data_IF_490846124678
#
_entry.id   IF_490846124678
#
_cell.length_a   1.000
_cell.length_b   1.000
_cell.length_c   1.000
_cell.angle_alpha   90.00
_cell.angle_beta   90.00
_cell.angle_gamma   90.00
#
_symmetry.space_group_name_H-M   'P 1'
#
loop_
_entity.id
_entity.type
_entity.pdbx_description
1 polymer ?
#
# COMPACT_ATOMS: atom_id res chain seq x y z
N UNK A 1 9.48 -1.99 4.73
CA UNK A 1 9.69 -3.24 4.15
C UNK A 1 9.59 -3.65 2.82
N UNK A 2 9.96 -4.78 3.00
CA UNK A 2 9.99 -5.26 1.72
C UNK A 2 8.68 -6.64 2.20
N UNK A 3 7.88 -7.58 1.29
CA UNK A 3 6.81 -8.22 0.92
C UNK A 3 7.99 -9.82 -0.04
N UNK A 4 8.61 -10.02 0.80
CA UNK A 4 9.35 -10.87 0.41
C UNK A 4 8.78 -12.35 -0.60
N UNK A 5 8.01 -12.50 -0.50
CA UNK A 5 7.19 -13.49 -0.46
C UNK A 5 6.22 -13.63 -1.66
N UNK A 6 6.19 -12.04 -2.55
CA UNK A 6 5.27 -11.34 -3.64
C UNK A 6 5.58 -10.76 -4.04
N UNK A 7 5.45 -10.68 -5.64
CA UNK A 7 5.83 -10.02 -6.36
C UNK A 7 5.37 -8.56 -6.81
N UNK A 8 3.94 -8.50 -6.33
CA UNK A 8 3.39 -7.51 -6.58
C UNK A 8 2.61 -7.44 -5.45
N UNK A 9 2.63 -5.75 -4.45
CA UNK A 9 1.43 -5.63 -3.46
C UNK A 9 0.50 -4.45 -3.83
N UNK A 10 -0.72 -4.79 -3.85
CA UNK A 10 -1.92 -4.14 -3.84
C UNK A 10 -2.59 -3.65 -2.74
N UNK A 11 -2.85 -2.16 -2.59
CA UNK A 11 -3.27 -1.69 -1.21
C UNK A 11 -4.50 -0.89 -1.77
N UNK A 12 -5.71 -1.25 -1.47
CA UNK A 12 -6.99 -0.36 -2.32
C UNK A 12 -7.70 -0.16 -0.88
N UNK A 13 -8.00 1.35 -0.76
CA UNK A 13 -8.48 2.00 0.44
C UNK A 13 -9.71 1.91 0.39
N UNK A 14 -10.67 1.79 1.51
CA UNK A 14 -12.30 1.31 1.49
C UNK A 14 -12.69 2.49 2.22
N UNK A 15 -11.92 3.57 2.62
CA UNK A 15 -12.85 4.19 2.85
C UNK A 15 -11.92 6.13 2.19
N UNK A 16 -12.85 7.01 2.25
CA UNK A 16 -12.01 8.10 1.62
C UNK A 16 -12.18 9.29 2.95
N UNK A 17 -13.07 9.13 3.75
CA UNK A 17 -13.41 10.17 4.90
C UNK A 17 -12.86 9.43 6.42
N UNK A 18 -12.97 10.51 7.15
CA UNK A 18 -13.22 9.90 8.60
C UNK A 18 -12.12 9.27 9.48
N UNK A 19 -10.67 10.27 8.81
CA UNK A 19 -9.26 9.59 9.18
C UNK A 19 -8.44 11.20 8.63
N UNK A 20 -7.22 11.53 9.37
CA UNK A 20 -6.10 11.95 8.97
C UNK A 20 -5.01 11.51 9.18
N UNK A 21 -4.50 11.53 8.25
CA UNK A 21 -2.88 11.11 7.86
C UNK A 21 -2.62 9.76 7.55
N UNK A 22 -2.01 9.14 7.54
CA UNK A 22 -1.63 7.73 7.15
C UNK A 22 -0.79 7.70 5.67
N UNK A 23 -0.82 6.99 4.66
CA UNK A 23 -0.29 6.68 3.33
C UNK A 23 0.78 5.99 3.35
N UNK A 24 1.83 6.04 2.85
CA UNK A 24 3.01 4.79 1.98
C UNK A 24 4.05 5.73 2.12
N UNK A 25 5.19 5.31 2.61
CA UNK A 25 6.31 5.65 2.29
C UNK A 25 7.18 5.26 1.93
N UNK A 26 7.84 5.56 0.87
CA UNK A 26 9.05 4.56 -0.05
C UNK A 26 10.48 4.79 0.25
N UNK A 27 10.84 3.88 0.82
CA UNK A 27 12.39 4.93 0.79
C UNK A 27 13.10 5.15 -0.42
N UNK A 28 13.63 6.21 0.13
CA UNK A 28 14.57 7.21 -1.19
C UNK A 28 14.06 7.36 -2.15
N UNK A 29 12.26 7.56 -1.99
CA UNK A 29 10.93 7.57 -3.29
C UNK A 29 10.07 8.90 -3.02
N UNK A 30 9.82 9.18 -1.21
CA UNK A 30 9.19 9.64 -0.94
C UNK A 30 7.51 8.79 -0.28
N UNK A 31 6.92 9.75 0.13
CA UNK A 31 5.54 9.99 0.41
C UNK A 31 4.35 9.39 -1.11
N UNK A 32 3.79 8.26 -0.66
CA UNK A 32 1.83 8.32 -1.57
C UNK A 32 1.12 8.89 0.01
N UNK A 33 0.50 10.04 0.10
CA UNK A 33 -0.84 10.15 0.00
C UNK A 33 -1.98 9.38 0.23
N UNK A 34 -2.43 8.79 1.43
CA UNK A 34 -4.16 8.08 1.35
C UNK A 34 -4.98 8.31 -0.29
N UNK A 35 -4.93 7.42 -0.87
CA UNK A 35 -6.10 7.33 -2.08
C UNK A 35 -7.21 7.53 -1.69
N UNK A 36 -8.19 7.82 -2.65
CA UNK A 36 -9.09 7.89 -2.57
C UNK A 36 -9.99 6.60 -2.14
N UNK A 37 -11.14 5.66 -1.81
CA UNK A 37 -11.98 5.04 -2.22
C UNK A 37 -11.95 4.72 -3.67
N UNK A 38 -11.99 3.17 -4.50
CA UNK A 38 -12.27 3.21 -5.52
C UNK A 38 -10.72 3.55 -6.59
N UNK A 39 -9.40 3.27 -5.76
CA UNK A 39 -8.54 3.69 -6.48
C UNK A 39 -7.35 2.37 -5.94
N UNK A 40 -6.04 2.53 -6.14
CA UNK A 40 -5.73 1.24 -6.35
C UNK A 40 -4.13 1.69 -6.00
N UNK A 41 -3.64 1.22 -4.94
CA UNK A 41 -1.84 1.42 -5.02
C UNK A 41 -0.80 0.40 -5.63
N UNK A 42 -0.48 0.15 -6.54
CA UNK A 42 0.03 -0.92 -7.06
C UNK A 42 1.36 -0.78 -7.21
N UNK A 43 2.62 -1.51 -6.70
CA UNK A 43 3.51 -1.51 -6.88
C UNK A 43 4.77 -2.88 -7.14
N UNK A 44 5.75 -3.18 -7.02
CA UNK A 44 6.43 -4.08 -7.13
C UNK A 44 6.94 -4.71 -5.50
N UNK A 45 6.67 -5.52 -5.13
CA UNK A 45 6.72 -5.73 -3.42
C UNK A 45 8.34 -6.19 -3.55
N UNK A 46 8.82 -6.58 -4.18
CA UNK A 46 10.44 -6.90 -3.68
C UNK A 46 11.36 -5.80 -3.96
N UNK A 47 11.42 -5.03 -5.06
CA UNK A 47 11.92 -4.02 -5.18
C UNK A 47 12.07 -2.73 -4.31
N UNK A 48 10.53 -2.40 -4.12
CA UNK A 48 10.09 -1.24 -3.43
C UNK A 48 9.76 -1.47 -1.79
N UNK A 49 11.39 -0.90 -0.82
CA UNK A 49 11.38 -0.86 0.29
C UNK A 49 10.20 0.35 0.67
N UNK A 50 9.37 -0.14 1.89
CA UNK A 50 7.68 0.66 1.99
C UNK A 50 7.65 0.50 3.55
N UNK A 51 6.89 1.55 3.99
CA UNK A 51 5.99 1.48 5.12
C UNK A 51 5.07 2.04 5.03
N UNK A 52 4.07 1.74 5.72
CA UNK A 52 2.83 2.45 5.75
C UNK A 52 2.66 3.53 7.00
N UNK A 53 2.37 4.45 6.97
CA UNK A 53 2.22 5.66 8.25
C UNK A 53 1.10 5.28 8.97
N UNK A 54 1.45 5.98 10.04
CA UNK A 54 0.09 5.97 11.33
C UNK A 54 -0.27 6.75 10.61
N UNK A 55 -1.82 6.52 11.05
CA UNK A 55 -3.26 7.25 11.00
C UNK A 55 -3.37 8.36 12.15
N UNK A 56 -3.28 9.54 12.05
CA UNK A 56 -3.50 10.55 12.80
C UNK A 56 -4.35 10.80 14.18
N UNK A 57 -5.65 10.67 13.14
CA UNK A 57 -7.07 10.92 13.61
C UNK A 57 -7.69 9.96 12.95
N UNK A 58 -8.96 8.83 13.48
CA UNK A 58 -9.67 8.47 12.51
C UNK A 58 -9.57 6.97 12.29
N UNK A 59 -10.29 6.27 11.45
CA UNK A 59 -10.06 5.26 11.29
C UNK A 59 -10.25 5.12 9.54
N UNK A 60 -9.11 4.21 8.97
CA UNK A 60 -8.61 4.25 7.74
C UNK A 60 -8.53 2.85 7.40
N UNK A 61 -9.38 1.84 6.88
CA UNK A 61 -9.89 0.90 6.48
C UNK A 61 -9.58 0.42 5.12
N UNK A 62 -8.61 -0.45 5.09
CA UNK A 62 -7.58 -1.04 3.26
C UNK A 62 -8.11 -2.51 3.46
N UNK A 63 -8.24 -3.01 1.93
CA UNK A 63 -8.14 -4.32 1.79
C UNK A 63 -6.21 -4.12 1.13
N UNK A 64 -5.95 -4.99 1.42
CA UNK A 64 -4.24 -5.60 1.14
C UNK A 64 -3.93 -6.54 1.21
N UNK A 65 -3.59 -6.79 -0.51
CA UNK A 65 -3.30 -8.05 -1.36
C UNK A 65 -1.92 -8.36 -1.95
N UNK A 66 -1.79 -9.48 -2.28
CA UNK A 66 -0.23 -9.70 -2.71
C UNK A 66 -0.38 -10.99 -3.98
N UNK A 67 -0.10 -10.60 -4.91
CA UNK A 67 -0.05 -11.03 -6.21
C UNK A 67 1.52 -11.79 -5.99
N UNK A 68 1.41 -13.10 -6.49
CA UNK A 68 2.19 -13.69 -7.19
C UNK A 68 2.39 -14.44 -8.30
N UNK A 69 3.37 -13.84 -9.18
CA UNK A 69 3.50 -14.46 -10.97
C UNK A 69 3.44 -15.70 -10.90
N UNK A 70 2.49 -16.41 -11.31
CA UNK A 70 3.08 -18.12 -11.84
C UNK A 70 3.56 -18.02 -12.97
N UNK A 71 5.01 -18.87 -13.07
CA UNK A 71 5.51 -18.56 -14.51
C UNK A 71 5.50 -19.93 -14.40
N UNK A 72 4.85 -20.20 -15.60
CA UNK A 72 4.92 -21.98 -15.94
C UNK A 72 5.77 -21.64 -16.72
N UNK A 73 7.25 -22.53 -16.44
CA UNK A 73 7.75 -23.13 -17.19
C UNK A 73 8.90 -24.51 -18.19
#
# INVERSE_FOLDING_TARGET
HHDQTADISVVVPLNTNGYKGGGTQFMGRGVVEPLPSGHALIFPSFTHMHRGLAVDEGDRYLLVFWLKTAIPI
#
